data_IF_843533548296
#
_entry.id   IF_843533548296
#
_cell.length_a   1.000
_cell.length_b   1.000
_cell.length_c   1.000
_cell.angle_alpha   90.00
_cell.angle_beta   90.00
_cell.angle_gamma   90.00
#
_symmetry.space_group_name_H-M   'P 1'
#
loop_
_entity.id
_entity.type
_entity.pdbx_description
1 polymer ?
#
# COMPACT_ATOMS: atom_id res chain seq x y z
N UNK A 1 -4.93 -9.59 31.25
CA UNK A 1 -3.81 -10.32 30.14
C UNK A 1 -3.57 -9.43 29.50
N UNK A 2 -3.60 -8.43 28.75
CA UNK A 2 -2.87 -7.26 27.93
C UNK A 2 -1.81 -6.62 28.97
N UNK A 3 -1.49 -6.43 30.71
CA UNK A 3 -0.67 -6.64 31.19
C UNK A 3 0.19 -7.42 31.48
N UNK A 4 -0.17 -8.40 31.50
CA UNK A 4 0.70 -9.56 31.69
C UNK A 4 1.47 -10.01 30.40
N UNK A 5 1.15 -9.79 29.25
CA UNK A 5 1.88 -10.02 27.68
C UNK A 5 2.81 -8.69 28.07
N UNK A 6 2.69 -7.36 28.35
CA UNK A 6 3.72 -6.01 28.49
C UNK A 6 5.05 -6.71 29.59
N UNK A 7 4.11 -7.13 30.85
CA UNK A 7 5.23 -7.35 31.37
C UNK A 7 6.58 -8.84 31.08
N UNK A 8 5.83 -9.76 30.02
CA UNK A 8 6.22 -10.85 29.66
C UNK A 8 7.16 -10.49 28.87
N UNK A 9 7.29 -9.31 27.65
CA UNK A 9 7.96 -8.63 27.00
C UNK A 9 9.57 -8.15 27.65
N UNK A 10 9.30 -7.96 29.14
CA UNK A 10 10.27 -6.81 29.43
C UNK A 10 9.87 -5.54 29.25
N UNK A 11 8.42 -5.49 28.56
CA UNK A 11 8.15 -3.73 28.63
C UNK A 11 7.31 -3.25 29.74
N UNK A 12 7.33 -2.00 30.12
CA UNK A 12 7.23 -1.08 31.02
C UNK A 12 5.58 -1.88 30.72
N UNK A 13 5.65 -2.20 32.56
CA UNK A 13 3.92 -2.86 32.17
C UNK A 13 3.12 -1.33 32.66
N UNK A 14 2.36 -1.05 31.87
CA UNK A 14 1.26 -0.66 31.44
C UNK A 14 0.44 -0.09 32.84
N UNK A 15 -0.13 0.91 32.54
CA UNK A 15 -0.85 1.60 33.93
C UNK A 15 -2.20 0.93 33.52
N UNK A 16 -3.39 0.72 34.51
CA UNK A 16 -4.46 0.07 34.32
C UNK A 16 -5.24 0.93 33.43
N UNK A 17 -4.76 2.55 33.36
CA UNK A 17 -5.52 3.64 32.60
C UNK A 17 -4.92 2.83 30.81
N UNK A 18 -3.84 2.59 31.17
CA UNK A 18 -3.29 2.17 29.20
C UNK A 18 -3.84 1.55 28.70
N UNK A 19 -4.07 0.21 29.55
CA UNK A 19 -4.93 -0.82 29.43
C UNK A 19 -6.66 -0.76 28.84
N UNK A 20 -7.21 0.44 29.70
CA UNK A 20 -8.66 0.93 29.54
C UNK A 20 -8.50 2.03 28.55
N UNK A 21 -7.77 2.41 27.97
CA UNK A 21 -7.52 3.43 26.64
C UNK A 21 -7.30 2.32 25.65
N UNK A 22 -5.95 1.36 25.78
CA UNK A 22 -6.41 0.52 24.64
C UNK A 22 -7.74 -0.12 24.09
N UNK A 23 -8.34 -0.80 25.15
CA UNK A 23 -9.77 -1.27 24.97
C UNK A 23 -10.39 -0.31 24.45
N UNK A 24 -10.88 0.91 24.95
CA UNK A 24 -11.22 1.96 24.24
C UNK A 24 -11.22 2.16 23.13
N UNK A 25 -9.59 2.24 22.68
CA UNK A 25 -8.83 2.63 21.03
C UNK A 25 -9.76 1.15 20.16
N UNK A 26 -9.66 -0.10 20.19
CA UNK A 26 -10.02 -1.20 19.97
C UNK A 26 -11.24 -1.05 19.53
N UNK A 27 -12.23 -1.04 20.89
CA UNK A 27 -13.31 -1.10 20.90
C UNK A 27 -14.55 -0.04 19.70
N UNK A 28 -13.92 1.39 20.18
CA UNK A 28 -15.07 2.40 19.58
C UNK A 28 -14.03 3.21 18.76
N UNK A 29 -12.67 3.08 18.88
CA UNK A 29 -12.36 4.03 17.94
C UNK A 29 -11.57 3.23 16.31
N UNK A 30 -12.10 2.17 16.40
CA UNK A 30 -11.30 1.11 15.14
C UNK A 30 -9.78 0.96 15.13
N UNK A 31 -9.25 0.55 16.29
CA UNK A 31 -8.27 0.11 16.32
C UNK A 31 -7.54 -0.78 15.98
N UNK A 32 -6.88 -1.45 15.15
CA UNK A 32 -6.57 -3.03 14.51
C UNK A 32 -4.82 -3.14 14.49
N UNK A 33 -4.69 -4.09 13.66
CA UNK A 33 -3.71 -4.98 13.26
C UNK A 33 -4.50 -5.11 11.56
N UNK A 34 -4.27 -3.69 11.05
CA UNK A 34 -4.30 -4.02 9.27
C UNK A 34 -4.09 -5.10 8.80
N UNK A 35 -2.28 -5.44 9.04
CA UNK A 35 -2.15 -6.86 8.15
C UNK A 35 -1.28 -7.09 9.11
N UNK A 36 -0.89 -8.72 8.94
CA UNK A 36 0.35 -9.44 9.33
C UNK A 36 0.39 -9.85 7.74
N UNK A 37 1.61 -9.45 7.24
CA UNK A 37 2.54 -9.90 6.11
C UNK A 37 3.48 -11.15 6.24
N UNK A 38 3.54 -12.34 5.64
CA UNK A 38 4.73 -13.20 5.73
C UNK A 38 5.13 -12.69 4.55
N UNK A 39 6.47 -12.45 4.39
CA UNK A 39 7.67 -12.38 3.33
C UNK A 39 8.19 -13.91 3.27
N UNK A 40 8.10 -14.41 1.73
CA UNK A 40 8.83 -15.37 1.83
C UNK A 40 10.22 -15.48 0.34
N UNK A 41 11.16 -15.69 0.40
CA UNK A 41 11.78 -15.79 -0.10
C UNK A 41 11.78 -16.94 -1.40
N UNK A 42 11.37 -16.88 -2.77
CA UNK A 42 11.34 -17.53 -4.04
C UNK A 42 12.80 -17.85 -4.88
N UNK A 43 13.44 -17.10 -4.43
CA UNK A 43 14.88 -17.71 -4.89
C UNK A 43 15.79 -18.62 -5.65
N UNK A 44 15.43 -19.46 -4.39
CA UNK A 44 15.95 -21.02 -4.51
C UNK A 44 14.52 -21.94 -5.21
N UNK A 45 13.62 -21.44 -5.68
CA UNK A 45 13.12 -21.83 -6.56
C UNK A 45 12.70 -22.19 -7.67
N UNK A 46 13.57 -21.39 -8.19
CA UNK A 46 13.87 -20.78 -9.54
C UNK A 46 14.23 -21.92 -10.75
N UNK A 47 13.65 -22.32 -11.80
CA UNK A 47 13.73 -23.11 -12.43
C UNK A 47 13.70 -23.53 -14.07
N UNK A 48 14.52 -23.91 -14.77
CA UNK A 48 13.92 -23.45 -16.46
C UNK A 48 13.03 -24.46 -17.05
N UNK A 49 12.34 -25.02 -16.22
CA UNK A 49 11.04 -25.84 -16.53
C UNK A 49 9.65 -25.21 -15.37
N UNK A 50 8.98 -24.56 -16.62
CA UNK A 50 7.87 -23.82 -15.42
C UNK A 50 7.02 -24.77 -14.85
N UNK A 51 7.29 -26.00 -15.23
CA UNK A 51 6.19 -26.74 -14.21
C UNK A 51 6.53 -27.49 -12.77
N UNK A 52 8.33 -27.30 -12.69
CA UNK A 52 8.72 -27.57 -11.62
C UNK A 52 8.58 -25.68 -11.11
N UNK A 53 9.08 -25.13 -11.94
CA UNK A 53 8.96 -23.63 -10.79
C UNK A 53 7.70 -23.49 -10.24
N UNK A 54 6.87 -23.85 -11.02
CA UNK A 54 5.42 -24.05 -10.43
C UNK A 54 4.85 -24.33 -9.12
N UNK A 55 5.26 -25.40 -9.12
CA UNK A 55 5.67 -26.90 -8.23
C UNK A 55 6.40 -26.09 -6.81
N UNK A 56 7.52 -25.68 -6.96
CA UNK A 56 8.46 -25.31 -6.06
C UNK A 56 7.66 -23.97 -5.47
N UNK A 57 7.51 -23.31 -5.79
CA UNK A 57 6.83 -22.26 -5.28
C UNK A 57 5.54 -22.69 -4.43
N UNK A 58 4.77 -22.74 -5.16
CA UNK A 58 3.55 -23.67 -4.06
C UNK A 58 3.95 -24.50 -3.19
N UNK A 59 4.86 -25.46 -3.63
CA UNK A 59 5.05 -25.88 -1.79
C UNK A 59 6.17 -25.46 -0.77
N UNK A 60 6.48 -24.16 -1.67
CA UNK A 60 7.58 -23.38 -0.63
C UNK A 60 6.45 -22.07 0.27
N UNK A 61 5.26 -21.46 -0.47
CA UNK A 61 4.34 -20.49 -0.25
C UNK A 61 3.35 -21.42 1.22
N UNK A 62 3.20 -22.65 0.82
CA UNK A 62 1.96 -23.44 1.04
C UNK A 62 2.63 -23.91 2.80
N UNK A 63 4.04 -24.22 2.72
CA UNK A 63 4.96 -24.84 3.40
C UNK A 63 5.04 -23.80 4.53
N UNK A 64 5.26 -22.66 4.29
CA UNK A 64 6.11 -21.56 5.03
C UNK A 64 4.74 -20.83 5.73
N UNK A 65 3.80 -20.91 5.06
CA UNK A 65 2.14 -20.29 5.39
C UNK A 65 1.35 -20.89 6.33
N UNK A 66 1.88 -22.41 6.18
CA UNK A 66 0.87 -23.54 7.11
C UNK A 66 -0.01 -23.28 8.70
N UNK A 67 0.78 -22.72 9.28
CA UNK A 67 0.55 -21.88 10.36
C UNK A 67 0.18 -20.41 10.80
N UNK A 68 -0.24 -20.02 10.05
CA UNK A 68 -0.10 -18.22 9.69
C UNK A 68 -1.75 -18.18 10.56
N UNK A 69 -2.62 -18.48 9.43
CA UNK A 69 -3.62 -18.24 9.68
C UNK A 69 -4.29 -18.76 11.24
N UNK A 70 -3.76 -20.04 11.25
CA UNK A 70 -4.27 -20.32 13.02
C UNK A 70 -3.34 -19.53 13.67
N UNK A 71 -1.90 -19.34 14.22
CA UNK A 71 -1.33 -18.21 15.10
C UNK A 71 -2.30 -17.26 14.85
N UNK A 72 -2.17 -16.51 13.99
CA UNK A 72 -2.75 -15.18 14.18
C UNK A 72 -4.17 -14.93 14.54
N UNK A 73 -5.33 -15.81 14.58
CA UNK A 73 -6.51 -16.03 15.28
C UNK A 73 -5.98 -16.29 16.58
N UNK A 74 -5.27 -17.24 17.00
CA UNK A 74 -5.04 -17.18 18.36
C UNK A 74 -4.39 -16.23 18.99
N UNK A 75 -3.68 -15.33 18.66
CA UNK A 75 -3.23 -14.13 19.12
C UNK A 75 -4.32 -12.95 18.98
N UNK A 76 -5.27 -12.74 18.19
CA UNK A 76 -6.02 -12.12 18.17
C UNK A 76 -7.32 -12.24 19.44
N UNK A 77 -7.87 -13.81 19.22
CA UNK A 77 -8.47 -14.32 20.59
C UNK A 77 -7.70 -14.01 22.03
N UNK A 78 -6.64 -14.02 21.77
CA UNK A 78 -5.59 -13.91 22.92
C UNK A 78 -5.58 -12.26 23.53
N UNK A 79 -5.27 -11.46 22.57
CA UNK A 79 -5.01 -9.37 22.90
C UNK A 79 -6.54 -9.79 22.35
N UNK A 80 -7.45 -9.76 21.88
CA UNK A 80 -8.57 -8.91 21.53
C UNK A 80 -8.56 -7.97 20.86
N UNK A 81 -7.17 -7.88 20.02
CA UNK A 81 -7.12 -6.90 18.43
C UNK A 81 -7.18 -7.72 17.46
N UNK A 82 -8.50 -7.13 16.74
CA UNK A 82 -8.50 -7.55 15.64
C UNK A 82 -7.56 -7.30 14.49
N UNK A 83 -6.94 -8.55 13.74
CA UNK A 83 -6.29 -8.90 12.63
C UNK A 83 -6.76 -8.37 11.34
N UNK A 84 -7.15 -7.98 10.93
CA UNK A 84 -8.27 -7.63 9.44
C UNK A 84 -7.51 -8.32 8.57
N UNK A 85 -6.32 -8.59 7.95
CA UNK A 85 -5.60 -9.30 6.61
C UNK A 85 -4.51 -9.62 7.05
N UNK A 86 -4.59 -11.19 6.59
CA UNK A 86 -3.18 -11.99 6.66
C UNK A 86 -2.90 -12.39 5.24
N UNK A 87 -1.52 -12.01 4.65
CA UNK A 87 -1.08 -11.65 3.77
C UNK A 87 0.55 -11.99 3.38
N UNK A 88 0.68 -12.52 1.82
CA UNK A 88 2.28 -13.01 1.64
C UNK A 88 2.49 -12.32 0.71
N UNK A 89 3.80 -11.80 0.81
CA UNK A 89 4.70 -11.06 0.01
C UNK A 89 5.62 -11.94 -0.88
N UNK A 90 6.19 -12.37 -2.14
CA UNK A 90 7.45 -12.83 -2.93
C UNK A 90 8.41 -12.16 -3.11
N UNK A 91 9.42 -12.83 -3.67
CA UNK A 91 10.47 -12.26 -4.46
C UNK A 91 9.86 -12.24 -5.54
N UNK A 92 10.03 -10.80 -6.36
CA UNK A 92 9.87 -10.17 -7.40
C UNK A 92 9.66 -11.31 -8.26
N UNK A 93 8.40 -11.90 -9.35
CA UNK A 93 8.49 -12.86 -9.88
C UNK A 93 9.25 -13.14 -10.95
N UNK A 94 9.56 -11.33 -11.91
CA UNK A 94 10.77 -11.17 -12.56
C UNK A 94 11.78 -11.87 -12.15
N UNK A 95 12.52 -11.54 -10.96
CA UNK A 95 13.64 -12.65 -10.45
C UNK A 95 13.68 -13.89 -10.33
N UNK A 96 12.50 -14.38 -9.63
CA UNK A 96 12.36 -15.84 -9.42
C UNK A 96 12.05 -16.46 -10.79
N UNK A 97 11.69 -15.84 -11.89
CA UNK A 97 11.28 -16.75 -13.04
C UNK A 97 12.20 -16.46 -14.11
N UNK A 98 12.92 -15.34 -14.03
CA UNK A 98 13.99 -14.82 -14.68
C UNK A 98 14.71 -16.31 -16.07
N UNK A 99 14.84 -17.71 -14.92
CA UNK A 99 15.28 -18.17 -15.79
C UNK A 99 14.44 -19.57 -16.34
N UNK A 100 13.21 -19.55 -15.80
CA UNK A 100 11.84 -20.07 -16.40
C UNK A 100 11.62 -19.89 -18.49
N UNK A 101 11.41 -20.81 -19.07
CA UNK A 101 11.49 -20.78 -20.34
C UNK A 101 9.62 -21.26 -21.10
N UNK A 102 9.14 -20.22 -20.13
CA UNK A 102 7.90 -19.86 -20.33
C UNK A 102 7.91 -18.74 -21.61
N UNK A 103 6.49 -18.40 -22.23
CA UNK A 103 6.32 -17.15 -22.99
C UNK A 103 5.92 -16.34 -21.84
N UNK A 104 4.71 -16.19 -20.70
CA UNK A 104 4.46 -15.85 -20.02
C UNK A 104 4.71 -16.23 -18.79
N UNK A 105 3.87 -15.46 -17.62
CA UNK A 105 4.17 -15.63 -15.93
C UNK A 105 2.56 -15.96 -15.79
N UNK A 106 1.75 -15.96 -16.54
CA UNK A 106 -0.17 -16.14 -16.15
C UNK A 106 0.23 -18.10 -15.76
N UNK A 107 0.48 -18.49 -15.82
CA UNK A 107 0.60 -19.80 -15.04
C UNK A 107 1.15 -19.52 -13.48
N UNK A 108 2.02 -19.01 -13.14
CA UNK A 108 3.09 -18.23 -12.08
C UNK A 108 1.75 -17.77 -11.10
N UNK A 109 1.11 -16.50 -11.76
CA UNK A 109 0.63 -15.76 -11.03
C UNK A 109 -0.65 -16.59 -10.47
N UNK A 110 -1.29 -17.76 -11.53
CA UNK A 110 -2.37 -18.76 -11.22
C UNK A 110 -1.94 -19.46 -9.86
N UNK A 111 -0.40 -19.80 -9.61
CA UNK A 111 0.01 -20.85 -9.06
C UNK A 111 -0.12 -20.33 -7.37
N UNK A 112 0.73 -19.12 -7.47
CA UNK A 112 0.74 -17.73 -6.52
C UNK A 112 -0.90 -17.73 -5.64
N UNK A 113 -2.07 -17.42 -6.69
CA UNK A 113 -3.11 -17.45 -6.06
C UNK A 113 -3.95 -18.62 -5.91
N UNK A 114 -3.38 -20.40 -5.82
CA UNK A 114 -3.73 -21.38 -5.62
C UNK A 114 -3.02 -21.81 -4.24
N UNK A 115 -1.92 -21.02 -4.08
CA UNK A 115 -1.25 -21.16 -2.73
C UNK A 115 -1.82 -20.52 -1.83
N UNK A 116 -2.12 -19.15 -2.47
CA UNK A 116 -2.52 -18.27 -1.60
C UNK A 116 -4.07 -18.87 -0.65
N UNK A 117 -4.71 -19.13 -1.53
CA UNK A 117 -6.30 -20.09 -1.45
C UNK A 117 -5.68 -21.13 -0.42
N UNK A 118 -4.80 -21.88 -0.73
CA UNK A 118 -4.53 -23.40 0.24
C UNK A 118 -4.37 -22.33 1.88
N UNK A 119 -3.38 -21.61 1.69
CA UNK A 119 -3.17 -20.82 3.10
C UNK A 119 -3.74 -20.22 3.61
N UNK A 120 -4.94 -19.84 3.09
CA UNK A 120 -6.23 -19.36 3.66
C UNK A 120 -5.88 -17.83 3.80
N UNK A 121 -4.91 -16.98 3.24
CA UNK A 121 -4.32 -15.81 3.49
C UNK A 121 -5.39 -14.63 2.06
N UNK A 122 -5.38 -13.47 2.59
CA UNK A 122 -6.14 -12.55 2.21
C UNK A 122 -5.95 -12.36 0.57
N UNK A 123 -4.69 -11.96 0.67
CA UNK A 123 -3.75 -11.74 -0.52
C UNK A 123 -2.28 -12.11 -1.23
N UNK A 124 -2.03 -12.04 -2.36
CA UNK A 124 -0.55 -12.27 -2.20
C UNK A 124 -0.18 -11.24 -3.30
N UNK A 125 1.35 -10.45 -2.61
CA UNK A 125 2.15 -10.15 -3.92
C UNK A 125 3.59 -9.89 -4.06
N UNK A 126 4.18 -9.88 -4.77
CA UNK A 126 5.11 -10.13 -5.40
C UNK A 126 5.15 -10.42 -6.84
N UNK A 127 4.16 -10.52 -8.04
CA UNK A 127 4.15 -10.68 -8.77
C UNK A 127 4.51 -9.36 -9.63
N UNK A 128 5.82 -9.01 -9.15
CA UNK A 128 6.23 -7.86 -9.64
C UNK A 128 7.47 -6.91 -10.47
N UNK A 129 8.05 -6.72 -10.81
CA UNK A 129 9.06 -6.01 -11.63
C UNK A 129 9.64 -4.78 -11.30
N UNK A 130 11.55 -5.01 -11.18
CA UNK A 130 11.85 -3.63 -10.95
C UNK A 130 12.82 -3.04 -11.92
N UNK A 131 11.99 -2.44 -13.08
CA UNK A 131 12.30 -1.69 -14.34
C UNK A 131 13.29 -0.33 -14.00
N UNK A 132 13.26 0.18 -13.24
CA UNK A 132 13.40 1.72 -12.88
C UNK A 132 15.20 2.04 -13.69
N UNK A 133 15.42 1.03 -14.51
CA UNK A 133 17.10 1.54 -14.90
C UNK A 133 17.06 0.86 -16.26
N UNK A 134 16.15 0.14 -16.76
CA UNK A 134 15.54 -0.62 -18.01
C UNK A 134 15.09 -2.00 -17.59
N UNK A 135 14.84 -2.87 -18.90
CA UNK A 135 14.05 -3.90 -18.46
C UNK A 135 15.01 -5.21 -19.30
N UNK A 136 14.46 -6.11 -18.33
CA UNK A 136 15.31 -7.79 -19.06
C UNK A 136 14.09 -8.55 -19.95
N UNK A 137 14.49 -9.28 -20.31
CA UNK A 137 13.63 -10.36 -20.95
C UNK A 137 12.40 -10.79 -19.93
N UNK A 138 12.79 -11.32 -19.25
CA UNK A 138 12.16 -11.54 -17.47
C UNK A 138 11.03 -10.09 -17.26
N UNK A 139 11.63 -8.72 -16.85
CA UNK A 139 11.01 -7.93 -16.89
C UNK A 139 9.67 -7.71 -17.75
N UNK A 140 9.91 -7.98 -19.09
CA UNK A 140 9.33 -7.51 -20.12
C UNK A 140 7.96 -8.40 -20.16
N UNK A 141 8.55 -10.04 -20.05
CA UNK A 141 7.22 -11.14 -19.64
C UNK A 141 6.39 -10.73 -18.46
N UNK A 142 7.05 -10.48 -17.30
CA UNK A 142 6.06 -10.11 -16.10
C UNK A 142 4.70 -8.97 -16.72
N UNK A 143 5.73 -8.15 -16.66
CA UNK A 143 4.75 -6.89 -17.27
C UNK A 143 4.09 -7.49 -18.55
N UNK A 144 4.04 -7.62 -19.36
CA UNK A 144 3.26 -8.07 -20.44
C UNK A 144 2.30 -9.10 -19.92
N UNK A 145 2.20 -9.77 -18.74
CA UNK A 145 1.14 -11.14 -18.54
C UNK A 145 0.28 -10.26 -17.34
N UNK A 146 0.90 -9.07 -17.04
CA UNK A 146 -0.07 -8.48 -16.22
C UNK A 146 -1.63 -8.51 -16.64
N UNK A 147 -2.18 -7.97 -17.51
CA UNK A 147 -3.54 -7.69 -17.73
C UNK A 147 -4.28 -8.85 -17.14
N UNK A 148 -4.01 -10.48 -18.22
CA UNK A 148 -4.57 -11.08 -18.32
C UNK A 148 -3.96 -12.09 -16.87
N UNK A 149 -3.13 -11.73 -15.83
CA UNK A 149 -2.69 -12.91 -14.80
C UNK A 149 -3.66 -12.00 -13.81
N UNK A 150 -3.94 -10.45 -13.62
CA UNK A 150 -5.10 -9.84 -12.62
C UNK A 150 -6.26 -9.95 -13.08
N UNK A 151 -6.36 -10.27 -14.71
CA UNK A 151 -7.99 -10.91 -15.07
C UNK A 151 -8.40 -12.58 -14.33
N UNK A 152 -7.57 -13.24 -14.44
CA UNK A 152 -7.37 -15.17 -14.20
C UNK A 152 -7.10 -15.20 -12.87
N UNK A 153 -6.86 -14.21 -11.75
CA UNK A 153 -6.77 -14.91 -10.86
C UNK A 153 -7.52 -13.94 -9.54
N UNK A 154 -7.69 -14.12 -8.25
CA UNK A 154 -8.43 -13.41 -7.09
C UNK A 154 -7.55 -12.43 -6.46
N UNK A 155 -6.50 -13.48 -5.86
CA UNK A 155 -5.95 -13.02 -4.49
C UNK A 155 -4.46 -12.21 -5.07
N UNK A 156 -3.73 -12.69 -6.32
CA UNK A 156 -2.54 -12.38 -6.82
C UNK A 156 -2.94 -10.86 -6.59
N UNK A 157 -1.76 -9.38 -6.22
CA UNK A 157 -1.17 -8.41 -6.52
C UNK A 157 0.01 -7.92 -6.99
N UNK A 158 0.08 -6.88 -7.82
CA UNK A 158 0.86 -6.86 -9.04
C UNK A 158 1.34 -5.18 -8.69
N UNK A 159 3.05 -4.98 -8.91
CA UNK A 159 3.74 -4.33 -9.02
C UNK A 159 5.03 -3.63 -9.74
N UNK A 160 5.38 -2.57 -10.18
CA UNK A 160 6.39 -2.31 -11.40
C UNK A 160 6.71 -1.36 -10.90
N UNK A 161 8.23 -1.01 -10.10
CA UNK A 161 9.01 0.08 -10.39
C UNK A 161 9.51 0.97 -11.04
N UNK A 162 9.09 1.97 -11.38
CA UNK A 162 9.79 2.60 -12.68
C UNK A 162 10.74 3.63 -12.89
N UNK A 163 11.00 4.09 -11.39
CA UNK A 163 11.26 5.23 -10.96
C UNK A 163 12.52 5.02 -9.45
N UNK A 164 13.57 5.50 -9.38
CA UNK A 164 14.01 5.80 -8.29
C UNK A 164 15.16 7.45 -8.09
N UNK A 165 14.91 7.55 -7.01
CA UNK A 165 15.91 8.46 -6.54
C UNK A 165 16.92 9.01 -7.21
N UNK A 166 18.07 7.49 -7.31
CA UNK A 166 19.38 7.19 -7.96
C UNK A 166 19.06 7.22 -9.47
N UNK A 167 18.06 6.64 -10.33
CA UNK A 167 18.00 6.21 -11.67
C UNK A 167 17.42 7.40 -12.36
N UNK A 168 16.95 8.41 -11.92
CA UNK A 168 16.06 9.03 -12.72
C UNK A 168 14.51 8.09 -12.52
N UNK A 169 13.59 8.24 -14.18
CA UNK A 169 12.51 7.91 -13.97
C UNK A 169 12.54 7.13 -15.62
N UNK A 170 12.33 6.22 -15.66
CA UNK A 170 12.35 5.05 -16.90
C UNK A 170 10.89 5.49 -17.40
N UNK A 171 10.67 6.38 -18.62
CA UNK A 171 9.41 6.51 -19.45
C UNK A 171 9.39 5.40 -20.66
N UNK A 172 10.18 4.70 -20.54
CA UNK A 172 10.25 3.53 -21.77
C UNK A 172 8.87 2.66 -20.72
N UNK A 173 9.53 2.58 -19.88
CA UNK A 173 8.74 1.60 -18.27
C UNK A 173 7.48 2.24 -18.30
N UNK A 174 7.27 3.96 -18.25
CA UNK A 174 6.35 4.24 -17.51
C UNK A 174 4.95 4.44 -18.73
N UNK A 175 5.19 4.63 -19.84
CA UNK A 175 4.70 4.36 -21.37
C UNK A 175 3.95 2.76 -21.65
N UNK A 176 4.84 2.01 -20.55
CA UNK A 176 4.48 0.72 -21.08
C UNK A 176 3.07 0.59 -20.09
N UNK A 177 3.83 0.88 -18.81
CA UNK A 177 2.64 0.56 -17.77
C UNK A 177 0.73 1.56 -17.55
N UNK A 178 1.13 2.76 -18.74
CA UNK A 178 -0.26 3.47 -19.25
C UNK A 178 -0.61 2.36 -20.29
N UNK A 179 -0.45 1.31 -20.83
CA UNK A 179 -0.73 0.58 -21.57
C UNK A 179 -1.52 -0.64 -21.19
N UNK A 180 -0.57 -1.39 -20.09
CA UNK A 180 -0.44 -2.37 -19.30
C UNK A 180 -2.03 -2.11 -18.36
N UNK A 181 -1.64 -0.84 -17.54
CA UNK A 181 -3.16 -0.72 -16.96
C UNK A 181 -4.61 -0.37 -17.04
N UNK A 182 -4.71 0.24 -19.26
CA UNK A 182 -5.59 0.27 -19.52
C UNK A 182 -6.07 -1.05 -20.01
N UNK A 183 -5.01 -2.21 -20.51
CA UNK A 183 -5.73 -3.42 -21.05
C UNK A 183 -6.40 -4.26 -19.83
N UNK A 184 -5.52 -3.92 -18.38
CA UNK A 184 -6.06 -4.80 -17.79
C UNK A 184 -7.41 -4.04 -16.79
N UNK A 185 -8.05 -2.81 -17.26
CA UNK A 185 -9.32 -2.15 -17.20
C UNK A 185 -10.21 -2.96 -18.02
N UNK A 186 -9.91 -3.07 -19.47
CA UNK A 186 -10.76 -3.67 -20.09
C UNK A 186 -10.73 -5.49 -20.10
N UNK A 187 -9.55 -6.20 -19.62
CA UNK A 187 -9.91 -7.34 -19.35
C UNK A 187 -10.90 -7.46 -18.07
N UNK A 188 -11.17 -6.43 -17.26
CA UNK A 188 -12.15 -7.07 -16.22
C UNK A 188 -13.00 -5.80 -16.09
N UNK A 189 -13.39 -5.30 -17.30
CA UNK A 189 -14.87 -4.00 -17.18
C UNK A 189 -16.05 -4.80 -16.61
N UNK A 190 -16.31 -6.29 -16.94
CA UNK A 190 -17.19 -6.68 -16.19
C UNK A 190 -17.65 -6.49 -14.44
N UNK A 191 -16.15 -5.98 -13.88
CA UNK A 191 -16.03 -5.73 -12.78
C UNK A 191 -15.80 -4.32 -12.36
N UNK A 192 -16.33 -3.02 -13.17
CA UNK A 192 -15.46 -2.29 -13.13
C UNK A 192 -14.15 -1.62 -12.98
N UNK A 193 -13.38 -2.38 -13.66
CA UNK A 193 -12.22 -2.52 -13.86
C UNK A 193 -11.20 -3.04 -12.47
N UNK A 194 -11.28 -4.15 -12.12
CA UNK A 194 -11.21 -4.38 -10.66
C UNK A 194 -9.57 -4.95 -10.87
N UNK A 195 -9.35 -5.56 -11.71
CA UNK A 195 -7.37 -5.41 -12.06
C UNK A 195 -6.89 -4.35 -12.03
N UNK A 196 -7.20 -3.28 -11.53
CA UNK A 196 -6.24 -2.29 -12.10
C UNK A 196 -6.33 -2.14 -10.16
N UNK A 197 -7.16 -2.61 -8.90
CA UNK A 197 -7.20 -1.70 -8.04
C UNK A 197 -6.03 -3.06 -7.29
N UNK A 198 -5.71 -3.75 -7.86
CA UNK A 198 -4.60 -5.12 -7.45
C UNK A 198 -3.33 -4.91 -8.14
N UNK A 199 -2.95 -3.26 -8.86
CA UNK A 199 -1.70 -3.24 -9.99
C UNK A 199 -1.53 -1.97 -9.48
N UNK A 200 -0.01 -1.81 -9.24
CA UNK A 200 0.49 -0.37 -8.51
C UNK A 200 1.74 -0.26 -9.40
N UNK A 201 2.00 1.39 -9.70
CA UNK A 201 3.12 1.78 -10.19
C UNK A 201 4.19 2.38 -8.96
N UNK A 202 5.49 2.19 -8.82
CA UNK A 202 5.91 2.74 -8.11
C UNK A 202 6.95 3.55 -8.26
N UNK A 203 7.46 4.47 -7.54
CA UNK A 203 8.74 5.33 -7.58
C UNK A 203 9.55 4.95 -6.10
N UNK A 204 10.75 4.86 -6.25
CA UNK A 204 11.22 4.09 -5.03
C UNK A 204 10.70 3.10 -3.77
N UNK A 205 10.32 2.37 -5.02
CA UNK A 205 9.68 0.91 -3.98
C UNK A 205 10.20 0.77 -2.99
N UNK A 206 10.13 0.23 -1.54
CA UNK A 206 10.79 -0.45 -0.66
C UNK A 206 10.51 -1.72 -0.47
N UNK A 207 11.64 -2.54 -0.25
CA UNK A 207 12.39 -4.15 -0.23
C UNK A 207 11.63 -4.64 0.35
N UNK A 208 10.54 -4.07 2.06
CA UNK A 208 9.83 -4.61 3.33
C UNK A 208 8.46 -4.17 3.42
N UNK A 209 8.17 -3.70 2.05
CA UNK A 209 6.68 -3.08 2.62
C UNK A 209 5.50 -4.29 2.74
N UNK A 210 4.47 -4.05 3.71
CA UNK A 210 3.37 -4.43 3.82
C UNK A 210 2.05 -4.49 2.71
N UNK A 211 2.37 -2.99 1.93
CA UNK A 211 1.51 -2.68 1.43
C UNK A 211 0.93 -3.55 0.50
N UNK A 212 -0.19 -3.88 0.14
CA UNK A 212 -0.45 -5.09 -0.64
C UNK A 212 -0.11 -5.11 -1.98
N UNK A 213 -1.35 -4.42 -2.55
CA UNK A 213 -1.22 -3.72 -3.81
C UNK A 213 0.17 -3.71 -4.54
N UNK A 214 1.19 -2.78 -3.89
CA UNK A 214 2.53 -3.50 -4.34
C UNK A 214 3.31 -4.23 -3.81
N UNK A 215 3.39 -4.45 -3.02
CA UNK A 215 4.31 -5.80 -1.45
C UNK A 215 5.05 -6.94 -2.68
N UNK A 216 6.14 -6.61 -1.80
CA UNK A 216 7.41 -7.94 -2.61
C UNK A 216 8.30 -8.13 -1.34
N UNK A 217 8.91 -9.17 -1.43
CA UNK A 217 9.65 -9.80 -0.78
C UNK A 217 11.13 -9.43 -1.06
N UNK A 218 11.87 -8.24 -0.50
CA UNK A 218 13.30 -7.78 -0.88
C UNK A 218 14.49 -8.68 -1.45
N UNK A 219 15.18 -8.40 -2.02
CA UNK A 219 16.61 -9.14 -2.18
C UNK A 219 17.65 -9.63 -1.34
N UNK A 220 17.44 -8.18 -0.35
CA UNK A 220 18.26 -8.13 0.62
C UNK A 220 17.05 -8.48 1.81
N UNK A 221 16.20 -9.09 1.73
CA UNK A 221 15.16 -10.00 2.87
C UNK A 221 15.81 -10.81 3.50
N UNK A 222 15.42 -11.70 4.64
CA UNK A 222 15.76 -12.89 4.82
C UNK A 222 15.04 -14.37 4.06
N UNK A 223 15.26 -15.18 4.62
CA UNK A 223 14.71 -16.51 3.73
C UNK A 223 12.71 -16.34 4.03
N UNK A 224 12.24 -16.11 5.22
CA UNK A 224 11.07 -15.73 5.44
C UNK A 224 11.31 -14.29 6.66
N UNK A 225 10.23 -13.50 6.70
CA UNK A 225 9.85 -12.80 7.38
C UNK A 225 8.16 -11.95 7.22
N UNK A 226 8.41 -11.79 8.93
CA UNK A 226 6.72 -10.83 9.26
C UNK A 226 6.90 -9.62 9.42
N UNK A 227 6.14 -8.57 8.72
CA UNK A 227 5.55 -7.60 8.62
C UNK A 227 4.37 -7.27 8.68
N UNK A 228 4.23 -6.09 9.51
CA UNK A 228 2.76 -5.88 10.37
C UNK A 228 2.67 -4.27 10.11
N UNK A 229 1.31 -3.86 9.49
CA UNK A 229 0.50 -2.82 9.70
C UNK A 229 -0.39 -2.86 10.45
N UNK A 230 -0.31 -1.87 11.17
CA UNK A 230 -1.04 -1.43 12.34
C UNK A 230 -2.05 0.01 11.43
N UNK A 231 -3.58 0.09 12.07
CA UNK A 231 -4.31 1.21 11.58
C UNK A 231 -5.12 1.88 12.70
N UNK A 232 -5.11 3.16 13.12
CA UNK A 232 -6.07 3.87 13.87
C UNK A 232 -6.57 5.35 13.41
N UNK A 233 -6.75 5.81 12.07
CA UNK A 233 -7.22 7.06 12.26
C UNK A 233 -8.34 7.44 12.89
N UNK A 234 -9.36 6.58 13.13
CA UNK A 234 -10.15 6.84 14.02
C UNK A 234 -10.10 7.21 15.51
N UNK A 235 -8.94 6.56 16.13
CA UNK A 235 -8.46 6.62 17.05
C UNK A 235 -7.52 8.01 17.64
N UNK A 236 -6.98 8.13 16.00
CA UNK A 236 -6.21 9.73 15.98
C UNK A 236 -7.23 10.76 16.15
N UNK A 237 -8.61 10.28 14.99
CA UNK A 237 -9.49 11.51 15.03
C UNK A 237 -10.34 11.89 16.30
N UNK A 238 -10.65 11.21 16.91
CA UNK A 238 -11.13 11.22 18.62
C UNK A 238 -10.00 11.87 19.68
N UNK A 239 -9.25 11.33 19.42
CA UNK A 239 -7.66 12.44 19.96
C UNK A 239 -8.24 13.49 19.34
N UNK A 240 -7.79 14.13 18.90
CA UNK A 240 -7.99 15.40 17.85
C UNK A 240 -9.16 16.27 18.66
N UNK A 241 -10.48 15.89 17.72
CA UNK A 241 -11.56 16.16 18.29
C UNK A 241 -11.67 16.61 19.79
N UNK A 242 -11.02 16.16 21.23
CA UNK A 242 -11.19 15.92 22.29
C UNK A 242 -10.31 16.85 22.55
N UNK A 243 -9.54 17.47 22.18
CA UNK A 243 -8.93 18.71 22.41
C UNK A 243 -10.07 20.10 22.36
N UNK A 244 -9.65 20.89 23.58
CA UNK A 244 -10.82 22.14 23.63
C UNK A 244 -10.00 23.44 22.83
N UNK A 245 -9.61 24.21 21.43
CA UNK A 245 -9.44 25.16 20.83
C UNK A 245 -7.70 25.15 20.78
N UNK A 246 -7.34 23.78 20.28
CA UNK A 246 -6.08 23.60 20.79
C UNK A 246 -5.22 24.18 19.07
N UNK A 247 -3.69 24.86 19.58
CA UNK A 247 -3.15 25.18 18.27
C UNK A 247 -2.61 24.24 17.69
N UNK A 248 -1.79 24.38 16.36
CA UNK A 248 -1.23 23.16 15.34
C UNK A 248 -0.04 22.16 16.28
N UNK A 249 0.15 23.21 17.20
CA UNK A 249 1.30 22.21 17.73
C UNK A 249 0.93 21.41 19.27
N UNK A 250 -0.22 21.97 19.66
CA UNK A 250 -1.13 20.73 20.44
C UNK A 250 -1.66 19.63 19.73
N UNK A 251 -1.79 19.68 18.59
CA UNK A 251 -2.52 19.47 17.31
C UNK A 251 -1.70 17.80 17.27
N UNK A 252 -0.48 18.45 17.26
CA UNK A 252 1.02 17.63 16.55
C UNK A 252 1.22 16.79 17.91
N UNK A 253 1.30 16.92 19.07
CA UNK A 253 1.78 16.83 19.92
C UNK A 253 0.70 15.22 20.36
N UNK A 254 -0.55 15.58 20.38
CA UNK A 254 -1.73 14.35 20.54
C UNK A 254 -1.62 13.81 19.47
N UNK A 255 -1.45 13.83 18.05
CA UNK A 255 -1.14 12.96 17.43
C UNK A 255 0.05 11.76 17.52
N UNK A 256 1.38 12.49 18.28
CA UNK A 256 2.16 12.00 17.83
C UNK A 256 2.19 10.73 19.13
N UNK A 257 1.68 11.13 20.44
CA UNK A 257 1.05 10.70 21.80
C UNK A 257 0.23 9.33 20.99
N UNK A 258 -0.70 9.54 20.31
CA UNK A 258 -1.79 8.09 19.59
C UNK A 258 -1.37 7.58 18.77
N UNK A 259 -0.49 8.03 17.98
CA UNK A 259 0.51 7.58 17.02
C UNK A 259 1.62 6.38 17.83
N UNK A 260 2.16 6.64 18.75
CA UNK A 260 2.80 5.83 19.67
C UNK A 260 2.44 4.91 20.18
N UNK A 261 0.87 5.00 21.09
CA UNK A 261 0.84 4.00 21.70
C UNK A 261 -0.04 2.95 20.83
N UNK A 262 -0.47 3.00 19.96
CA UNK A 262 -0.99 2.56 18.56
C UNK A 262 0.01 1.26 17.70
N UNK A 263 1.04 2.19 17.53
CA UNK A 263 3.08 1.96 17.47
C UNK A 263 3.21 0.38 18.54
N UNK A 264 3.14 0.98 19.25
CA UNK A 264 3.60 -0.08 20.67
C UNK A 264 2.61 -1.34 20.35
N UNK A 265 1.17 -0.64 20.35
CA UNK A 265 0.73 -2.37 20.38
C UNK A 265 0.44 -3.01 18.86
N UNK A 266 1.32 -2.64 17.91
CA UNK A 266 1.51 -3.53 16.71
C UNK A 266 2.56 -4.04 16.85
N UNK A 267 4.01 -3.40 17.20
CA UNK A 267 5.19 -3.98 17.68
C UNK A 267 5.22 -5.12 18.50
N UNK A 268 4.10 -5.03 19.80
CA UNK A 268 3.62 -6.60 20.74
C UNK A 268 3.11 -7.74 20.12
N UNK A 269 2.27 -7.38 18.90
CA UNK A 269 1.14 -8.17 18.46
C UNK A 269 2.47 -9.08 17.58
N UNK A 270 3.29 -8.16 16.09
CA UNK A 270 3.95 -8.69 15.34
C UNK A 270 5.26 -9.56 15.87
N UNK A 271 5.74 -8.96 16.86
CA UNK A 271 6.70 -9.65 17.59
C UNK A 271 6.46 -11.13 18.43
N UNK A 272 4.57 -11.41 18.63
CA UNK A 272 4.58 -12.70 19.19
C UNK A 272 4.11 -13.34 18.08
N UNK A 273 3.61 -12.70 17.41
CA UNK A 273 4.00 -13.41 15.60
C UNK A 273 4.92 -14.17 15.54
N UNK A 274 5.65 -13.32 14.90
CA UNK A 274 6.79 -13.62 14.32
C UNK A 274 7.63 -14.75 15.28
N UNK A 275 7.31 -14.62 16.89
CA UNK A 275 8.20 -15.59 17.81
C UNK A 275 7.25 -17.06 17.59
N UNK A 276 5.68 -17.36 17.66
CA UNK A 276 4.89 -18.33 17.21
C UNK A 276 5.74 -18.84 16.01
N UNK A 277 5.57 -18.34 14.94
CA UNK A 277 5.92 -18.69 13.86
C UNK A 277 7.20 -19.69 13.85
N UNK A 278 8.02 -19.02 14.37
CA UNK A 278 9.45 -19.41 14.55
C UNK A 278 10.26 -18.44 13.21
N UNK A 279 9.75 -17.58 12.74
CA UNK A 279 10.08 -16.17 11.98
C UNK A 279 10.66 -15.31 12.00
N UNK A 280 11.58 -14.50 11.76
CA UNK A 280 12.26 -12.91 12.12
C UNK A 280 11.15 -12.26 11.64
N UNK A 281 11.02 -10.75 12.91
CA UNK A 281 10.12 -9.80 12.81
C UNK A 281 10.81 -8.83 12.25
N UNK A 282 10.07 -8.43 11.12
CA UNK A 282 10.99 -7.46 9.54
C UNK A 282 10.34 -6.18 10.14
N UNK A 283 9.20 -5.36 9.71
CA UNK A 283 9.11 -4.31 10.07
C UNK A 283 7.30 -3.55 10.50
N UNK A 284 7.75 -2.48 11.26
CA UNK A 284 6.00 -2.05 11.88
C UNK A 284 5.93 -0.98 10.53
N UNK A 285 4.60 -1.10 9.65
CA UNK A 285 4.23 -0.11 9.22
C UNK A 285 3.33 0.81 9.91
N UNK A 286 3.23 2.19 10.15
CA UNK A 286 2.58 3.30 10.80
C UNK A 286 1.54 3.31 10.56
N UNK A 287 0.74 2.95 8.90
CA UNK A 287 0.08 3.99 8.15
C UNK A 287 -1.23 4.31 8.38
N UNK A 288 -1.53 5.52 8.99
CA UNK A 288 -2.96 5.46 8.81
C UNK A 288 -4.11 5.27 7.90
N UNK A 289 -4.29 4.28 8.01
CA UNK A 289 -4.67 3.26 6.11
C UNK A 289 -6.21 3.09 6.97
N UNK A 290 -7.12 4.19 6.51
CA UNK A 290 -8.52 4.27 6.75
C UNK A 290 -9.21 3.05 5.97
N UNK A 291 -10.85 3.07 6.36
CA UNK A 291 -11.71 1.99 5.66
C UNK A 291 -12.74 2.16 5.51
N UNK A 292 -13.78 2.06 4.81
CA UNK A 292 -15.01 2.64 4.12
C UNK A 292 -16.03 2.72 5.31
N UNK A 293 -15.21 2.42 6.64
CA UNK A 293 -16.29 2.65 7.81
C UNK A 293 -16.03 4.31 7.68
N UNK A 294 -17.57 4.36 8.66
CA UNK A 294 -17.68 5.95 9.23
C UNK A 294 -16.58 5.88 10.52
N UNK A 295 -16.23 7.14 10.32
CA UNK A 295 -15.24 6.84 11.59
C UNK A 295 -13.95 6.82 11.28
N UNK A 296 -13.81 6.25 10.74
CA UNK A 296 -12.41 5.41 10.21
C UNK A 296 -11.81 5.94 8.77
N UNK A 297 -11.55 7.36 9.02
CA UNK A 297 -11.29 8.06 8.04
C UNK A 297 -10.28 9.50 7.91
N UNK A 298 -8.85 9.33 7.32
CA UNK A 298 -8.06 10.03 6.93
C UNK A 298 -8.56 11.69 6.92
N UNK A 299 -9.44 11.87 5.84
CA UNK A 299 -10.27 13.29 5.48
C UNK A 299 -10.68 13.68 7.12
N UNK A 300 -11.84 13.40 7.59
CA UNK A 300 -12.09 13.86 8.82
C UNK A 300 -11.00 14.07 10.02
N UNK A 301 -9.92 13.04 9.88
CA UNK A 301 -8.58 13.96 11.14
C UNK A 301 -8.35 15.27 10.11
N UNK A 302 -8.41 15.24 8.98
CA UNK A 302 -7.55 16.80 8.02
C UNK A 302 -8.90 17.56 8.72
N UNK A 303 -9.97 17.09 8.59
CA UNK A 303 -11.47 18.49 8.87
C UNK A 303 -11.11 18.85 10.65
N UNK A 304 -10.76 17.69 11.37
CA UNK A 304 -11.08 18.32 13.12
C UNK A 304 -10.32 18.84 13.06
N UNK A 305 -8.64 18.94 12.34
CA UNK A 305 -7.78 20.26 12.76
C UNK A 305 -7.71 21.14 11.97
N UNK A 306 -9.51 21.93 11.63
CA UNK A 306 -9.80 23.24 11.33
C UNK A 306 -9.90 23.31 9.78
N UNK A 307 -10.25 22.11 8.71
CA UNK A 307 -10.20 22.73 7.58
C UNK A 307 -12.15 22.00 7.50
N UNK A 308 -12.22 22.86 6.83
CA UNK A 308 -14.07 22.68 6.11
C UNK A 308 -14.23 21.98 5.51
N UNK A 309 -13.25 21.34 5.07
CA UNK A 309 -13.80 20.34 3.68
C UNK A 309 -12.41 19.75 3.35
N UNK A 310 -12.01 18.46 3.47
CA UNK A 310 -10.44 17.80 3.09
C UNK A 310 -10.69 18.16 1.04
N UNK A 311 -9.52 18.53 0.82
CA UNK A 311 -9.26 18.84 -0.47
C UNK A 311 -9.08 20.77 -0.38
N UNK A 312 -9.19 21.24 0.47
CA UNK A 312 -9.33 22.98 0.30
C UNK A 312 -8.32 23.14 0.45
N UNK A 313 -7.96 24.55 0.47
CA UNK A 313 -6.74 25.07 0.73
C UNK A 313 -6.08 25.15 2.20
N UNK A 314 -4.83 24.38 2.45
CA UNK A 314 -4.34 24.20 3.88
C UNK A 314 -4.45 23.04 3.86
N UNK A 315 -5.16 22.29 3.11
CA UNK A 315 -5.22 20.88 3.31
C UNK A 315 -3.86 19.86 3.13
N UNK A 316 -2.78 20.34 2.26
CA UNK A 316 -1.74 19.61 1.98
C UNK A 316 -1.05 20.26 3.28
N UNK A 317 -0.88 21.44 4.27
CA UNK A 317 -0.08 22.17 5.37
C UNK A 317 -0.63 20.49 6.36
N UNK A 318 -1.85 20.35 6.42
CA UNK A 318 -2.24 19.83 7.68
C UNK A 318 -2.32 18.29 7.16
N UNK A 319 -1.86 17.73 6.30
CA UNK A 319 -1.40 16.13 5.49
C UNK A 319 -0.15 15.99 6.07
N UNK A 320 0.63 17.20 5.90
CA UNK A 320 2.30 17.55 6.33
C UNK A 320 2.21 16.98 7.48
N UNK A 321 1.92 17.98 8.73
CA UNK A 321 1.81 17.70 9.94
C UNK A 321 1.25 16.37 10.79
N UNK A 322 -0.03 16.06 9.95
CA UNK A 322 -0.44 14.62 9.97
C UNK A 322 0.81 13.44 9.65
N UNK A 323 1.55 13.24 8.81
CA UNK A 323 2.26 12.97 8.38
C UNK A 323 3.58 12.83 9.37
N UNK A 324 3.87 13.97 9.71
CA UNK A 324 5.25 13.73 10.34
C UNK A 324 4.88 13.51 11.78
N UNK A 325 3.73 14.22 12.52
CA UNK A 325 3.69 13.79 13.70
C UNK A 325 3.35 11.98 13.62
N UNK A 326 2.66 11.93 13.11
CA UNK A 326 2.74 10.12 13.09
C UNK A 326 3.53 9.05 12.66
N UNK A 327 4.82 9.84 12.06
CA UNK A 327 6.11 9.02 11.32
C UNK A 327 7.11 9.19 12.90
N UNK A 328 6.96 11.02 13.61
CA UNK A 328 7.66 11.10 14.81
C UNK A 328 6.81 10.11 16.20
N UNK A 329 5.99 9.85 16.10
CA UNK A 329 5.43 8.92 17.09
C UNK A 329 5.38 7.53 17.31
N UNK A 330 5.45 7.28 16.14
CA UNK A 330 6.09 5.49 15.54
C UNK A 330 7.31 5.14 15.72
N UNK A 331 8.46 6.02 14.96
CA UNK A 331 9.81 5.54 15.50
C UNK A 331 10.36 5.87 16.70
N UNK A 332 9.37 6.58 17.79
CA UNK A 332 9.91 6.68 19.19
C UNK A 332 9.25 5.09 19.40
N UNK A 333 8.10 4.85 19.23
CA UNK A 333 7.56 3.16 19.50
C UNK A 333 8.58 1.97 19.04
N UNK A 334 9.42 2.08 18.26
CA UNK A 334 9.70 0.74 17.35
C UNK A 334 10.92 1.46 16.39
N UNK A 335 12.30 0.46 16.75
CA UNK A 335 13.43 0.19 15.98
C UNK A 335 13.25 0.02 14.40
N UNK A 336 12.26 -0.87 14.39
CA UNK A 336 11.87 -1.23 13.45
C UNK A 336 10.93 -0.90 12.17
N UNK A 337 10.55 0.87 12.35
CA UNK A 337 9.80 1.54 11.92
C UNK A 337 10.38 1.13 10.15
N UNK A 338 9.03 0.49 9.07
CA UNK A 338 9.45 0.56 7.60
C UNK A 338 8.44 0.69 6.78
N UNK A 339 8.20 0.26 5.78
CA UNK A 339 7.45 0.14 4.85
C UNK A 339 7.04 1.46 4.35
N UNK A 340 5.32 1.31 4.24
CA UNK A 340 5.02 2.98 3.46
C UNK A 340 4.46 3.78 4.40
N UNK A 341 5.00 3.69 6.33
CA UNK A 341 4.04 4.62 7.25
C UNK A 341 4.16 6.28 7.23
N UNK A 342 2.68 6.48 6.91
CA UNK A 342 2.18 7.45 7.46
C UNK A 342 0.94 7.69 7.14
N UNK A 343 0.91 8.72 6.42
CA UNK A 343 -1.17 9.09 6.04
C UNK A 343 -1.41 8.50 4.73
N UNK A 344 -2.25 7.43 4.40
CA UNK A 344 -2.88 7.05 3.30
C UNK A 344 -4.00 7.95 3.08
N UNK A 345 -3.72 8.18 1.84
CA UNK A 345 -4.86 9.00 1.11
C UNK A 345 -5.77 8.28 0.32
N UNK A 346 -6.30 6.67 0.30
CA UNK A 346 -7.11 5.85 -0.69
C UNK A 346 -8.59 6.51 -0.65
N UNK A 347 -8.42 6.82 -2.12
CA UNK A 347 -10.04 7.88 -1.92
C UNK A 347 -11.21 7.04 -2.35
N UNK A 348 -10.68 6.22 -2.34
CA UNK A 348 -12.40 5.06 -2.61
C UNK A 348 -12.21 3.51 -1.51
N UNK A 349 -11.39 3.84 -0.53
CA UNK A 349 -11.45 3.28 0.77
C UNK A 349 -11.81 4.26 2.04
N UNK A 350 -11.63 5.66 1.73
CA UNK A 350 -11.78 6.70 2.85
C UNK A 350 -13.49 7.64 2.71
N UNK A 351 -13.82 7.41 3.43
CA UNK A 351 -15.57 7.92 3.21
C UNK A 351 -15.79 9.45 3.32
N UNK A 352 -14.65 10.16 3.67
CA UNK A 352 -14.52 11.75 3.83
C UNK A 352 -13.63 11.89 2.66
N UNK A 353 -13.07 11.27 1.91
CA UNK A 353 -12.01 11.79 0.83
C UNK A 353 -13.42 11.77 -0.30
N UNK A 354 -14.03 9.95 -0.37
CA UNK A 354 -14.99 10.14 -1.42
C UNK A 354 -16.04 11.19 -1.40
N UNK A 355 -16.50 11.76 -0.46
CA UNK A 355 -17.90 12.97 -0.50
C UNK A 355 -17.13 14.26 -0.29
N UNK A 356 -15.12 14.39 -0.36
CA UNK A 356 -14.59 15.61 -0.95
C UNK A 356 -14.77 15.63 -2.43
N UNK A 357 -14.42 14.28 -2.41
CA UNK A 357 -14.35 14.25 -4.57
C UNK A 357 -16.22 14.23 -4.99
N UNK A 358 -17.08 14.07 -4.78
CA UNK A 358 -18.09 14.76 -4.73
C UNK A 358 -18.65 16.29 -4.82
N UNK A 359 -18.27 16.89 -3.65
CA UNK A 359 -18.15 18.25 -3.24
C UNK A 359 -17.70 18.82 -4.32
N UNK A 360 -16.42 18.12 -5.19
CA UNK A 360 -15.51 19.00 -6.11
C UNK A 360 -14.38 19.89 -5.21
N UNK A 361 -14.48 19.65 -3.82
CA UNK A 361 -13.14 20.32 -2.92
C UNK A 361 -11.94 19.33 -3.38
N UNK A 362 -12.22 18.19 -3.64
CA UNK A 362 -10.89 17.31 -3.80
C UNK A 362 -10.58 16.63 -5.05
N UNK A 363 -9.74 17.45 -5.75
CA UNK A 363 -9.63 17.10 -7.22
C UNK A 363 -8.25 16.34 -7.69
N UNK A 364 -8.05 16.07 -8.73
CA UNK A 364 -6.59 14.96 -9.14
C UNK A 364 -5.28 15.74 -8.82
N UNK A 365 -5.53 16.85 -9.15
CA UNK A 365 -4.37 18.02 -8.73
C UNK A 365 -3.80 18.10 -7.56
N UNK A 366 -5.07 18.31 -6.97
CA UNK A 366 -5.36 18.10 -5.23
C UNK A 366 -4.62 17.65 -4.48
N UNK A 367 -4.71 15.54 -5.30
CA UNK A 367 -4.63 14.95 -4.45
C UNK A 367 -3.03 14.87 -4.84
N UNK A 368 -2.56 14.93 -6.20
CA UNK A 368 -1.15 15.36 -5.98
C UNK A 368 -0.14 16.14 -5.63
N UNK A 369 -0.72 16.93 -4.97
CA UNK A 369 -0.33 18.02 -4.26
C UNK A 369 -0.61 17.79 -2.94
N UNK A 370 -1.41 16.80 -2.61
CA UNK A 370 -0.71 15.81 -1.01
C UNK A 370 -0.45 14.98 -0.86
N UNK A 371 0.08 14.06 -2.48
CA UNK A 371 0.65 13.19 -2.34
C UNK A 371 2.19 13.27 -2.07
N UNK A 372 2.93 15.16 -2.64
CA UNK A 372 4.08 15.29 -2.41
C UNK A 372 4.45 15.47 -0.79
N UNK A 373 3.36 15.11 0.30
CA UNK A 373 3.71 15.21 1.63
C UNK A 373 3.23 13.89 2.64
N UNK A 374 2.73 13.20 1.61
CA UNK A 374 2.13 11.71 2.02
C UNK A 374 3.20 11.14 2.02
N UNK A 375 2.42 9.66 2.21
CA UNK A 375 3.45 8.00 2.41
C UNK A 375 3.39 7.64 1.09
N UNK A 376 2.47 7.25 0.54
CA UNK A 376 1.81 6.54 -0.86
C UNK A 376 1.84 6.95 -2.06
N UNK A 377 1.32 7.87 -2.36
CA UNK A 377 0.77 8.73 -3.85
C UNK A 377 -0.71 8.48 -4.28
N UNK A 378 -0.41 8.78 -5.30
CA UNK A 378 -2.36 9.27 -6.16
C UNK A 378 -2.68 7.01 -5.63
N UNK A 379 -3.27 7.16 -4.70
CA UNK A 379 -3.96 5.90 -4.30
C UNK A 379 -5.43 5.56 -4.53
N UNK A 380 -6.02 4.49 -5.24
CA UNK A 380 -7.29 4.06 -5.12
C UNK A 380 -8.44 5.01 -6.07
N UNK A 381 -8.00 5.95 -7.03
CA UNK A 381 -8.24 6.80 -8.09
C UNK A 381 -8.82 6.26 -8.80
N UNK A 382 -10.21 6.54 -9.31
CA UNK A 382 -11.31 6.32 -10.94
C UNK A 382 -11.08 7.42 -11.65
N UNK A 383 -10.75 7.19 -12.84
CA UNK A 383 -10.70 7.86 -14.12
C UNK A 383 -11.97 7.36 -15.14
N UNK A 384 -12.41 8.65 -15.97
CA UNK A 384 -13.02 8.14 -17.18
C UNK A 384 -12.16 6.99 -17.67
N UNK A 385 -13.29 5.88 -18.38
CA UNK A 385 -12.82 4.54 -18.70
C UNK A 385 -11.80 4.85 -20.70
N UNK A 386 -12.14 6.65 -20.92
CA UNK A 386 -12.20 6.44 -22.33
C UNK A 386 -10.64 7.40 -22.24
N UNK A 387 -9.94 7.63 -20.80
CA UNK A 387 -8.60 8.25 -20.50
C UNK A 387 -7.66 7.48 -21.45
N UNK A 388 -6.89 8.24 -22.28
CA UNK A 388 -5.58 7.68 -23.26
C UNK A 388 -4.90 7.12 -22.22
N UNK A 389 -4.21 5.55 -22.78
CA UNK A 389 -2.90 5.11 -22.05
C UNK A 389 -1.62 6.43 -21.98
N UNK A 390 -1.76 7.43 -22.96
CA UNK A 390 -0.66 8.39 -22.68
C UNK A 390 -0.71 9.07 -21.40
N UNK A 391 -2.37 9.35 -21.51
CA UNK A 391 -2.80 10.53 -20.26
C UNK A 391 -2.43 9.56 -18.75
N UNK A 392 -2.54 8.74 -18.80
CA UNK A 392 -2.09 7.59 -17.50
C UNK A 392 -0.84 7.67 -17.55
N UNK A 393 -0.13 7.30 -18.61
CA UNK A 393 1.50 7.49 -18.35
C UNK A 393 2.15 8.65 -18.00
N UNK A 394 1.35 10.27 -18.36
CA UNK A 394 1.69 11.59 -17.98
C UNK A 394 1.29 11.24 -16.25
N UNK A 395 0.23 10.96 -15.58
CA UNK A 395 -0.02 11.03 -14.03
C UNK A 395 0.80 9.99 -13.87
N UNK A 396 0.79 9.01 -14.47
CA UNK A 396 1.94 8.28 -13.49
C UNK A 396 3.31 9.38 -13.48
N UNK A 397 4.23 9.58 -14.56
CA UNK A 397 5.33 10.39 -14.96
C UNK A 397 5.19 11.52 -13.76
N UNK A 398 4.32 12.37 -13.55
CA UNK A 398 4.12 13.40 -12.47
C UNK A 398 4.29 12.72 -11.11
N UNK A 399 3.56 11.76 -10.93
CA UNK A 399 3.95 11.33 -9.27
C UNK A 399 5.24 10.40 -9.22
N UNK A 400 5.65 9.81 -10.38
CA UNK A 400 7.24 9.63 -9.92
C UNK A 400 7.89 10.53 -10.19
N UNK A 401 7.77 11.85 -11.12
CA UNK A 401 8.62 13.27 -10.66
C UNK A 401 8.94 13.53 -8.88
N UNK A 402 7.44 13.41 -8.36
CA UNK A 402 7.60 13.84 -7.01
C UNK A 402 8.00 12.99 -5.95
N UNK A 403 7.96 11.45 -6.43
CA UNK A 403 8.55 10.72 -5.45
C UNK A 403 9.90 10.17 -5.72
N UNK A 404 10.67 11.10 -6.92
CA UNK A 404 12.25 10.98 -7.05
C UNK A 404 12.43 12.12 -6.71
N UNK A 405 12.18 13.80 -6.48
CA UNK A 405 12.87 14.76 -6.06
C UNK A 405 12.35 14.82 -4.81
N UNK A 406 11.38 14.37 -4.24
CA UNK A 406 11.50 14.26 -2.61
C UNK A 406 12.08 13.20 -1.98
N UNK A 407 12.47 12.38 -2.70
CA UNK A 407 13.26 11.52 -2.18
C UNK A 407 12.33 10.35 -1.41
N UNK A 408 11.24 9.79 -1.72
CA UNK A 408 10.68 9.24 -0.89
C UNK A 408 9.73 8.16 -2.26
N UNK A 409 9.10 6.94 -1.58
CA UNK A 409 7.95 6.40 -2.23
C UNK A 409 6.95 6.88 -2.74
N UNK A 410 6.36 7.35 -3.65
CA UNK A 410 5.45 7.23 -4.33
C UNK A 410 4.85 6.25 -5.87
N UNK A 411 3.39 5.73 -5.73
CA UNK A 411 2.65 4.89 -6.36
C UNK A 411 1.63 5.61 -6.93
N UNK A 412 1.28 5.19 -8.10
CA UNK A 412 0.13 5.18 -8.74
C UNK A 412 -0.78 4.09 -8.19
N UNK A 413 -1.75 4.02 -8.24
CA UNK A 413 -2.75 2.51 -8.24
C UNK A 413 -3.78 3.36 -8.66
N UNK A 414 -3.77 3.86 -9.94
CA UNK A 414 -5.13 4.07 -10.87
C UNK A 414 -6.24 3.66 -11.52
N UNK A 415 -7.36 3.34 -11.45
CA UNK A 415 -8.65 3.02 -12.46
C UNK A 415 -9.45 3.69 -13.55
N UNK A 416 -8.81 2.97 -14.52
CA UNK A 416 -9.95 3.97 -16.10
C UNK A 416 -11.03 2.95 -16.04
N UNK A 417 -11.95 3.24 -15.43
CA UNK A 417 -13.49 2.85 -15.47
C UNK A 417 -13.86 2.42 -16.52
N UNK A 418 -13.73 1.41 -17.25
CA UNK A 418 -14.45 1.08 -18.74
C UNK A 418 -16.20 1.16 -19.11
N UNK A 419 -16.32 2.22 -19.76
CA UNK A 419 -18.02 2.79 -19.69
C UNK A 419 -18.56 3.46 -19.03
N UNK A 420 -17.70 3.91 -18.04
CA UNK A 420 -17.97 4.91 -17.11
C UNK A 420 -17.14 6.05 -17.48
N UNK A 421 -17.83 7.47 -17.10
CA UNK A 421 -17.96 8.99 -17.32
C UNK A 421 -17.63 9.39 -15.99
N UNK A 422 -17.20 11.05 -15.79
CA UNK A 422 -17.44 11.66 -15.12
C UNK A 422 -19.15 12.03 -14.29
N UNK A 423 -19.32 11.88 -12.86
CA UNK A 423 -20.56 11.49 -12.97
C UNK A 423 -20.99 10.52 -12.15
N UNK A 424 -20.38 9.48 -12.72
CA UNK A 424 -20.89 8.03 -12.24
C UNK A 424 -19.44 7.81 -10.99
N UNK A 425 -19.83 6.20 -10.94
CA UNK A 425 -19.14 5.61 -10.12
C UNK A 425 -18.83 4.60 -10.32
N UNK A 426 -17.45 4.04 -9.61
CA UNK A 426 -17.20 2.32 -9.69
C UNK A 426 -17.12 2.14 -8.09
N UNK A 427 -17.75 0.25 -8.02
CA UNK A 427 -18.19 -0.30 -7.10
C UNK A 427 -17.10 -2.04 -7.09
N UNK A 428 -16.16 -1.60 -5.87
CA UNK A 428 -15.64 -2.56 -5.72
C UNK A 428 -16.30 -3.91 -4.23
N UNK A 429 -16.36 -2.74 -3.53
CA UNK A 429 -17.16 -3.23 -2.05
C UNK A 429 -16.16 -3.79 -1.22
N UNK A 430 -16.65 -4.41 -0.16
CA UNK A 430 -15.61 -4.82 1.13
C UNK A 430 -14.69 -3.45 1.10
N UNK A 431 -13.14 -4.10 1.39
CA UNK A 431 -12.10 -2.98 1.75
C UNK A 431 -11.75 -2.03 0.64
N UNK A 432 -12.13 -2.14 -0.74
CA UNK A 432 -11.69 -1.25 -1.81
C UNK A 432 -12.89 -0.35 -1.90
N UNK A 433 -13.81 -0.41 -1.27
CA UNK A 433 -14.89 0.60 -1.32
C UNK A 433 -15.37 0.93 -2.69
N UNK A 434 -16.41 2.03 -2.71
CA UNK A 434 -16.57 2.98 -4.22
C UNK A 434 -15.66 4.00 -4.00
N UNK A 435 -15.43 5.01 -5.77
CA UNK A 435 -14.84 5.82 -5.83
C UNK A 435 -15.73 6.65 -7.16
N UNK A 436 -16.15 7.65 -7.01
CA UNK A 436 -16.68 8.45 -7.86
C UNK A 436 -15.67 8.63 -9.23
N UNK A 437 -15.94 8.83 -9.97
CA UNK A 437 -15.01 9.38 -11.13
C UNK A 437 -14.37 10.19 -11.29
N UNK A 438 -13.42 10.63 -11.40
CA UNK A 438 -12.40 12.18 -11.60
C UNK A 438 -12.40 12.42 -12.59
N UNK A 439 -12.30 14.08 -13.11
CA UNK A 439 -12.33 14.36 -14.62
C UNK A 439 -10.61 14.55 -14.01
N UNK A 440 -10.59 14.29 -15.63
CA UNK A 440 -8.76 14.04 -16.10
C UNK A 440 -8.65 15.53 -17.09
N UNK A 441 -7.09 16.19 -16.75
CA UNK A 441 -7.20 17.21 -18.07
C UNK A 441 -7.41 16.34 -19.64
N UNK A 442 -8.00 17.74 -19.88
CA UNK A 442 -8.31 17.44 -21.70
C UNK A 442 -7.34 17.69 -22.45
N UNK A 443 -6.11 18.30 -22.18
CA UNK A 443 -4.88 18.30 -22.69
C UNK A 443 -4.47 17.09 -23.28
N UNK A 444 -3.36 17.25 -23.98
CA UNK A 444 -2.79 15.71 -25.01
C UNK A 444 -1.40 16.02 -24.14
N UNK A 445 -0.41 14.50 -23.16
CA UNK A 445 0.87 14.44 -23.21
C UNK A 445 0.91 13.60 -23.71
N UNK A 446 0.70 13.31 -25.01
CA UNK A 446 1.07 12.32 -25.83
C UNK A 446 2.83 12.11 -26.68
N UNK A 447 2.87 13.51 -26.98
CA UNK A 447 3.86 13.67 -27.41
C UNK A 447 5.00 13.70 -26.35
N UNK A 448 5.24 14.40 -25.43
CA UNK A 448 6.20 14.01 -24.02
C UNK A 448 5.80 12.58 -23.66
N UNK A 449 5.40 11.66 -23.51
CA UNK A 449 5.10 10.32 -23.22
C UNK A 449 6.05 9.75 -24.27
N UNK A 450 5.54 9.59 -25.85
CA UNK A 450 5.99 9.40 -26.55
C UNK A 450 8.12 9.31 -26.89
N UNK A 451 8.39 10.54 -26.32
CA UNK A 451 9.60 10.83 -26.08
C UNK A 451 10.80 9.65 -25.99
N UNK A 452 9.84 8.78 -24.83
CA UNK A 452 10.20 7.72 -24.04
C UNK A 452 11.47 8.06 -23.62
N UNK A 453 12.42 7.11 -23.36
CA UNK A 453 13.98 7.13 -22.94
C UNK A 453 14.18 7.73 -21.05
N UNK A 454 14.77 8.29 -20.63
CA UNK A 454 14.80 8.78 -19.17
C UNK A 454 15.18 9.99 -18.64
N UNK A 455 14.06 10.21 -17.44
CA UNK A 455 14.50 11.26 -17.04
C UNK A 455 15.49 11.67 -16.16
N UNK A 456 16.72 12.53 -16.01
CA UNK A 456 17.88 11.73 -15.09
C UNK A 456 17.28 11.76 -13.33
N UNK A 457 18.31 11.62 -13.02
CA UNK A 457 18.36 11.85 -11.70
C UNK A 457 18.53 12.72 -10.84
N UNK A 458 17.89 13.53 -10.40
CA UNK A 458 18.14 14.58 -9.71
C UNK A 458 19.47 15.20 -8.98
N UNK A 459 19.73 16.42 -9.21
CA UNK A 459 21.34 16.83 -8.65
C UNK A 459 21.17 16.56 -7.00
N UNK A 460 22.11 15.91 -6.51
CA UNK A 460 21.56 16.01 -5.30
C UNK A 460 22.47 17.22 -4.01
N UNK A 461 23.96 17.77 -4.68
CA UNK A 461 24.19 18.49 -4.48
C UNK A 461 23.65 20.15 -4.33
N UNK A 462 22.99 20.28 -5.15
CA UNK A 462 22.36 21.68 -5.71
C UNK A 462 21.00 21.46 -4.42
N UNK A 463 20.93 21.38 -3.53
CA UNK A 463 19.69 21.50 -2.78
C UNK A 463 20.38 23.48 -2.53
N UNK A 464 19.41 24.34 -2.74
CA UNK A 464 19.30 25.53 -2.44
C UNK A 464 18.11 25.64 -1.76
#
# INVERSE_FOLDING_TARGET
MISIAFKHYGFYSPSSNEILETIQMVRMEHLDIRTVTMGISLRDCSHPDPEVFNENIYEKITSRAKELIRTTNEIQSLYGIPIINRRISVTPISIAAESCRSQDFVSVAKTMDEAAKEAGVDFIGGFSALVHKGETRGDLKLINSIPEALASTEKVCSSVNVATTKAGINMDAVGLMGKVIKKTAELTAERDGIGCAKLVVFANAPEDNPFMAGAFHGIGEPECVINVGVSGPGAVNTAVCELENPNLTEISETIKKTAFKITRMGEMVGKEVSRRLGVEFGILDLSLAPTPAIGDSVAAILEAMGLERCGTHGTTAALALLNDAVKKGGAMASSSVGGLSGAFIPVSEDAGMIEAVKAGSLTLEKLEAMTSVCSVGLDMIAVPGDTSAATLSAIIADEMAVGVINKKTTAVRIIPAPGKAVGDSVEFGGLLGSAPIMPVSSFSSETFVNRGGRIPAPIQSLTN
#
